data_IF_875255186076
#
_entry.id   IF_875255186076
#
_cell.length_a   1.000
_cell.length_b   1.000
_cell.length_c   1.000
_cell.angle_alpha   90.00
_cell.angle_beta   90.00
_cell.angle_gamma   90.00
#
_symmetry.space_group_name_H-M   'P 1'
#
loop_
_entity.id
_entity.type
_entity.pdbx_description
1 polymer ?
#
# COMPACT_ATOMS: atom_id res chain seq x y z
N UNK A 1 -17.08 -39.46 22.33
CA UNK A 1 -17.70 -39.06 22.90
C UNK A 1 -16.29 -37.59 22.44
N UNK A 2 -17.74 -37.03 21.88
CA UNK A 2 -16.96 -35.67 20.98
C UNK A 2 -17.69 -34.31 22.23
N UNK A 3 -16.03 -33.61 22.03
CA UNK A 3 -15.94 -32.02 22.53
C UNK A 3 -15.32 -31.43 21.52
N UNK A 4 -15.75 -30.63 20.68
CA UNK A 4 -15.40 -29.45 19.82
C UNK A 4 -15.64 -28.28 20.28
N UNK A 5 -14.31 -27.72 20.50
CA UNK A 5 -14.33 -26.09 21.22
C UNK A 5 -13.97 -25.72 19.55
N UNK A 6 -15.06 -25.41 18.79
CA UNK A 6 -15.10 -24.42 18.11
C UNK A 6 -14.56 -22.78 18.32
N UNK A 7 -13.86 -22.63 17.93
CA UNK A 7 -13.89 -20.59 18.37
C UNK A 7 -14.53 -20.22 16.74
N UNK A 8 -15.76 -19.64 17.43
CA UNK A 8 -16.13 -18.70 16.20
C UNK A 8 -15.20 -17.68 15.37
N UNK A 9 -14.84 -17.90 13.91
CA UNK A 9 -14.97 -17.16 12.66
C UNK A 9 -14.89 -15.11 13.12
N UNK A 10 -14.21 -14.30 12.63
CA UNK A 10 -14.39 -13.46 11.65
C UNK A 10 -15.09 -12.47 12.75
N UNK A 11 -14.57 -11.14 12.66
CA UNK A 11 -14.77 -9.81 12.26
C UNK A 11 -13.63 -9.49 11.31
N UNK A 12 -13.15 -9.63 10.03
CA UNK A 12 -12.70 -9.20 9.05
C UNK A 12 -13.09 -7.23 9.16
N UNK A 13 -11.73 -6.31 10.14
CA UNK A 13 -12.14 -5.31 9.56
C UNK A 13 -11.95 -5.13 8.38
N UNK A 14 -12.42 -4.58 7.22
CA UNK A 14 -12.14 -3.94 5.83
C UNK A 14 -12.10 -2.89 6.08
N UNK A 15 -10.70 -3.04 5.67
CA UNK A 15 -10.24 -1.41 5.51
C UNK A 15 -10.43 -1.15 3.77
N UNK A 16 -11.41 0.16 3.69
CA UNK A 16 -11.46 0.83 2.65
C UNK A 16 -11.28 2.24 3.38
N UNK A 17 -10.79 3.17 2.53
CA UNK A 17 -10.50 4.91 2.80
C UNK A 17 -11.52 5.45 2.65
N UNK A 18 -12.11 6.61 3.60
CA UNK A 18 -13.04 7.54 2.94
C UNK A 18 -12.14 8.39 2.58
N UNK A 19 -12.72 8.47 0.78
CA UNK A 19 -12.86 9.64 -0.07
C UNK A 19 -11.66 10.76 0.08
N UNK A 20 -10.99 11.14 -0.83
CA UNK A 20 -10.41 12.65 -1.31
C UNK A 20 -11.58 13.55 -1.06
N UNK A 21 -11.63 14.61 -0.33
CA UNK A 21 -12.25 15.37 -0.53
C UNK A 21 -11.40 16.87 -0.78
N UNK A 22 -11.25 17.49 -1.94
CA UNK A 22 -10.06 18.83 -2.12
C UNK A 22 -10.64 19.65 -1.81
N UNK A 23 -10.11 20.26 -0.55
CA UNK A 23 -10.33 21.52 -0.02
C UNK A 23 -9.01 22.97 -0.49
N UNK A 24 -9.25 23.50 -1.53
CA UNK A 24 -8.79 24.64 -1.51
C UNK A 24 -8.05 25.63 -0.77
N UNK A 25 -6.93 25.66 -0.78
CA UNK A 25 -6.31 26.94 0.39
C UNK A 25 -6.88 28.25 -0.67
N UNK A 26 -7.65 29.15 0.41
CA UNK A 26 -7.91 30.77 0.02
C UNK A 26 -7.23 31.12 1.27
N UNK A 27 -6.24 31.93 0.77
CA UNK A 27 -5.11 32.84 1.25
C UNK A 27 -5.92 34.46 1.10
N UNK A 28 -6.82 34.54 2.47
CA UNK A 28 -7.28 35.86 2.47
C UNK A 28 -5.93 36.73 3.22
N UNK A 29 -5.76 37.82 2.07
CA UNK A 29 -4.66 38.87 2.37
C UNK A 29 -5.84 39.92 3.52
N UNK A 30 -5.13 40.49 4.59
CA UNK A 30 -5.45 41.54 4.71
C UNK A 30 -5.09 42.97 4.02
N UNK A 31 -5.61 43.67 3.37
CA UNK A 31 -4.96 44.99 3.69
C UNK A 31 -5.57 45.98 4.39
N UNK A 32 -4.51 46.20 4.80
CA UNK A 32 -4.71 48.27 5.15
C UNK A 32 -5.15 48.81 4.79
N UNK A 33 -6.56 49.27 5.89
CA UNK A 33 -6.63 50.76 5.35
C UNK A 33 -6.44 51.97 6.82
N UNK A 34 -5.92 52.84 6.12
CA UNK A 34 -5.89 54.51 6.64
C UNK A 34 -6.96 55.03 6.60
N UNK A 35 -7.11 56.13 7.80
CA UNK A 35 -7.64 57.56 7.75
C UNK A 35 -9.14 57.56 8.37
N UNK A 36 -9.77 58.13 9.02
CA UNK A 36 -9.24 59.41 9.79
C UNK A 36 -10.50 60.06 10.31
N UNK A 37 -10.05 60.59 11.77
CA UNK A 37 -10.77 61.38 12.87
C UNK A 37 -12.18 61.88 12.96
N UNK A 38 -13.04 61.72 14.00
CA UNK A 38 -13.73 62.40 14.42
C UNK A 38 -13.08 62.38 15.97
N UNK A 39 -12.93 63.42 16.88
CA UNK A 39 -12.71 63.56 18.18
C UNK A 39 -14.31 63.89 19.03
N UNK A 40 -14.65 63.45 19.90
CA UNK A 40 -15.57 64.04 20.82
C UNK A 40 -15.49 63.44 22.37
N UNK A 41 -14.92 63.71 23.42
CA UNK A 41 -15.31 63.33 24.83
C UNK A 41 -15.00 62.20 25.31
N UNK A 42 -13.41 62.03 25.58
CA UNK A 42 -12.48 60.81 26.33
C UNK A 42 -13.08 60.56 27.75
N UNK A 43 -13.95 60.88 28.50
CA UNK A 43 -13.73 60.73 30.05
C UNK A 43 -15.37 59.89 30.46
N UNK A 44 -16.51 60.03 29.94
CA UNK A 44 -17.64 59.20 29.98
C UNK A 44 -17.64 57.94 29.36
N UNK A 45 -16.94 57.85 28.89
CA UNK A 45 -16.42 56.03 27.91
C UNK A 45 -15.92 55.27 28.50
N UNK A 46 -15.17 55.61 29.78
CA UNK A 46 -14.17 54.60 30.55
C UNK A 46 -14.65 53.47 31.04
N UNK A 47 -15.56 54.49 31.98
CA UNK A 47 -16.30 53.71 33.37
C UNK A 47 -17.49 53.59 32.83
N UNK A 48 -18.42 53.50 31.64
CA UNK A 48 -18.96 53.25 31.22
C UNK A 48 -18.99 51.67 30.59
N UNK A 49 -17.66 51.85 29.45
CA UNK A 49 -16.91 50.50 29.38
C UNK A 49 -16.39 49.53 30.20
N UNK A 50 -15.89 50.19 31.12
CA UNK A 50 -15.65 49.59 33.00
C UNK A 50 -16.71 48.10 32.96
N UNK A 51 -18.15 49.30 33.63
CA UNK A 51 -18.92 48.90 33.87
C UNK A 51 -19.73 47.54 33.31
N UNK A 52 -19.60 48.04 31.87
CA UNK A 52 -20.75 46.90 31.26
C UNK A 52 -19.73 45.70 31.01
N UNK A 53 -18.35 45.59 30.91
CA UNK A 53 -17.36 44.63 30.52
C UNK A 53 -17.44 43.53 32.33
N UNK A 54 -17.37 44.32 33.21
CA UNK A 54 -17.68 43.37 34.65
C UNK A 54 -19.02 43.11 34.52
N UNK A 55 -20.13 43.62 34.40
CA UNK A 55 -21.11 42.83 34.34
C UNK A 55 -21.80 41.62 33.27
N UNK A 56 -20.52 41.25 32.18
CA UNK A 56 -21.01 40.92 31.16
C UNK A 56 -19.69 39.63 31.37
N UNK A 57 -18.89 39.43 32.51
CA UNK A 57 -17.41 38.84 33.16
C UNK A 57 -18.51 38.17 34.39
N UNK A 58 -19.23 38.81 35.03
CA UNK A 58 -19.96 37.95 36.30
C UNK A 58 -21.45 37.13 35.32
N UNK A 59 -22.02 37.68 34.13
CA UNK A 59 -22.98 36.99 33.47
C UNK A 59 -22.54 35.71 33.10
N UNK A 60 -21.23 35.58 32.60
CA UNK A 60 -21.04 34.70 31.73
C UNK A 60 -19.82 33.74 32.65
N UNK A 61 -19.74 34.15 34.23
CA UNK A 61 -18.99 32.86 35.30
C UNK A 61 -20.34 32.56 35.52
N UNK A 62 -21.14 33.32 36.00
CA UNK A 62 -22.80 32.52 36.80
C UNK A 62 -23.30 31.36 35.71
N UNK A 63 -23.25 31.82 33.66
CA UNK A 63 -24.00 31.04 33.28
C UNK A 63 -22.91 30.02 32.92
N UNK A 64 -21.94 29.62 33.08
CA UNK A 64 -20.83 28.46 33.14
C UNK A 64 -21.38 27.36 34.21
N UNK A 65 -21.01 28.50 35.59
CA UNK A 65 -21.41 27.44 36.46
C UNK A 65 -23.40 27.20 36.99
N UNK A 66 -24.16 27.81 36.36
CA UNK A 66 -25.53 27.33 36.24
C UNK A 66 -25.42 26.00 35.50
N UNK A 67 -24.74 26.21 34.04
CA UNK A 67 -24.64 24.74 33.24
C UNK A 67 -23.89 23.69 33.60
N UNK A 68 -22.88 23.67 34.34
CA UNK A 68 -22.48 23.07 35.45
C UNK A 68 -23.12 22.08 36.15
N UNK A 69 -23.40 22.50 36.90
CA UNK A 69 -24.27 22.20 37.74
C UNK A 69 -25.50 21.46 37.17
N UNK A 70 -25.91 21.51 36.14
CA UNK A 70 -27.60 21.27 35.72
C UNK A 70 -26.59 19.49 35.12
N UNK A 71 -25.77 19.51 34.25
CA UNK A 71 -24.92 18.36 33.58
C UNK A 71 -24.77 17.62 34.41
N UNK A 72 -23.88 18.12 35.97
CA UNK A 72 -23.79 16.90 36.85
C UNK A 72 -25.06 16.98 37.18
N UNK A 73 -26.53 17.10 37.66
CA UNK A 73 -27.74 16.80 38.24
C UNK A 73 -27.92 15.82 36.65
N UNK A 74 -28.13 16.35 35.98
CA UNK A 74 -28.60 15.26 34.59
C UNK A 74 -27.41 13.85 34.56
N UNK A 75 -26.19 13.64 35.08
CA UNK A 75 -25.78 12.61 34.65
C UNK A 75 -26.01 11.69 36.04
N UNK A 76 -26.06 12.42 37.09
CA UNK A 76 -26.44 11.72 38.59
C UNK A 76 -27.71 11.28 38.27
N UNK A 77 -28.89 11.93 38.04
CA UNK A 77 -30.28 10.93 37.54
C UNK A 77 -29.88 10.00 36.47
N UNK A 78 -29.56 10.40 35.49
CA UNK A 78 -29.16 9.13 34.07
C UNK A 78 -28.39 7.60 34.93
N UNK A 79 -27.19 8.10 35.88
CA UNK A 79 -26.51 7.32 36.39
C UNK A 79 -27.97 6.06 37.67
N UNK A 80 -28.49 6.84 38.55
CA UNK A 80 -29.68 6.29 39.13
C UNK A 80 -30.90 5.74 38.35
N UNK A 81 -31.32 6.15 37.45
CA UNK A 81 -32.12 5.80 36.36
C UNK A 81 -31.69 4.22 35.90
N UNK A 82 -30.31 3.93 35.31
CA UNK A 82 -29.67 3.40 35.23
C UNK A 82 -29.47 2.20 36.27
N UNK A 83 -29.24 2.42 37.32
CA UNK A 83 -28.85 1.62 38.50
C UNK A 83 -30.73 0.69 39.05
N UNK A 84 -31.91 2.16 39.09
CA UNK A 84 -33.00 1.56 39.20
C UNK A 84 -33.73 0.54 38.10
N UNK A 85 -33.07 0.61 36.56
CA UNK A 85 -33.36 -0.17 35.68
C UNK A 85 -32.40 -1.56 35.39
N UNK A 86 -31.56 -1.84 36.11
CA UNK A 86 -30.53 -2.49 35.57
C UNK A 86 -31.61 -4.15 35.91
N UNK A 87 -31.12 -5.05 34.89
CA UNK A 87 -32.31 -6.26 34.99
C UNK A 87 -33.43 -6.06 34.81
N UNK A 88 -34.40 -4.69 34.62
CA UNK A 88 -35.53 -4.67 34.23
C UNK A 88 -35.91 -5.04 33.22
N UNK A 89 -36.23 -5.81 32.19
CA UNK A 89 -36.99 -5.47 31.03
C UNK A 89 -37.57 -4.59 30.88
N UNK A 90 -37.20 -3.63 29.11
CA UNK A 90 -37.99 -2.75 29.16
C UNK A 90 -39.33 -3.00 28.29
N UNK A 91 -40.10 -2.29 29.00
CA UNK A 91 -41.97 -2.42 28.46
C UNK A 91 -42.57 -2.87 27.25
N UNK A 92 -41.64 -2.34 26.11
CA UNK A 92 -41.67 -2.29 24.42
C UNK A 92 -41.00 -3.58 24.43
N UNK A 93 -39.97 -4.74 24.82
CA UNK A 93 -39.63 -5.88 24.83
C UNK A 93 -40.65 -7.07 25.17
N UNK A 94 -41.07 -6.81 26.02
CA UNK A 94 -41.89 -7.69 26.80
C UNK A 94 -43.67 -8.70 25.96
N UNK A 95 -44.01 -9.25 26.82
CA UNK A 95 -45.07 -10.33 26.47
C UNK A 95 -45.59 -9.45 24.73
N UNK A 96 -45.49 -10.53 23.71
CA UNK A 96 -46.76 -9.95 22.53
C UNK A 96 -47.81 -9.99 22.51
N UNK A 97 -48.87 -9.09 21.84
CA UNK A 97 -50.15 -9.68 22.14
C UNK A 97 -50.59 -10.68 21.18
N UNK A 98 -51.46 -11.29 21.12
CA UNK A 98 -52.33 -12.18 20.58
C UNK A 98 -52.71 -11.78 19.57
N UNK A 99 -53.64 -12.52 18.34
CA UNK A 99 -53.54 -12.20 16.65
C UNK A 99 -54.83 -11.62 17.35
N UNK A 100 -55.71 -12.05 17.79
CA UNK A 100 -56.95 -11.45 18.14
C UNK A 100 -56.88 -10.07 18.49
N UNK A 101 -56.32 -9.94 19.69
CA UNK A 101 -55.73 -8.57 20.51
C UNK A 101 -55.05 -7.61 19.58
N UNK A 102 -54.34 -7.85 18.59
CA UNK A 102 -53.84 -7.21 17.25
C UNK A 102 -54.56 -6.62 16.56
N UNK A 103 -55.62 -7.47 16.16
CA UNK A 103 -56.73 -7.10 15.44
C UNK A 103 -58.02 -6.14 16.06
N UNK A 104 -58.66 -6.33 17.21
CA UNK A 104 -59.06 -5.46 17.84
C UNK A 104 -58.19 -3.68 18.10
N UNK A 105 -57.29 -3.93 17.94
CA UNK A 105 -56.41 -2.59 18.00
C UNK A 105 -56.70 -2.06 16.82
N UNK A 106 -55.97 -2.81 15.68
CA UNK A 106 -55.88 -1.88 14.63
C UNK A 106 -57.68 -1.50 13.77
N UNK A 107 -58.50 -2.40 14.00
CA UNK A 107 -60.04 -1.40 14.20
C UNK A 107 -60.41 -0.86 14.64
N UNK A 108 -60.05 -0.70 16.11
CA UNK A 108 -60.08 0.41 16.77
C UNK A 108 -59.03 2.07 15.91
N UNK A 109 -58.01 1.64 16.09
CA UNK A 109 -57.10 2.38 15.04
C UNK A 109 -58.05 2.89 14.14
N UNK A 110 -58.38 2.29 13.13
CA UNK A 110 -58.89 2.30 11.81
C UNK A 110 -60.17 3.85 12.28
N UNK A 111 -61.08 2.88 13.33
CA UNK A 111 -62.44 3.88 13.64
C UNK A 111 -61.76 4.98 14.14
N UNK A 112 -60.20 5.28 14.91
CA UNK A 112 -60.32 7.01 15.63
C UNK A 112 -59.70 7.41 14.47
N UNK A 113 -59.09 7.18 13.32
CA UNK A 113 -58.71 7.60 12.67
C UNK A 113 -59.84 8.30 11.12
N UNK A 114 -61.05 7.28 11.11
CA UNK A 114 -62.29 8.40 10.92
C UNK A 114 -62.50 9.67 11.22
N UNK A 115 -62.02 9.59 12.51
CA UNK A 115 -62.65 11.15 12.93
C UNK A 115 -61.60 12.33 12.11
N UNK A 116 -62.11 13.51 11.58
CA UNK A 116 -61.18 14.42 10.83
C UNK A 116 -60.55 14.67 11.65
N UNK A 117 -60.44 15.28 12.84
CA UNK A 117 -60.05 16.11 14.24
C UNK A 117 -58.87 15.16 14.45
N UNK A 118 -59.07 13.80 14.81
CA UNK A 118 -57.75 12.69 14.97
C UNK A 118 -56.67 12.91 13.50
N UNK A 119 -57.69 12.79 12.61
CA UNK A 119 -56.74 12.45 11.32
C UNK A 119 -55.61 13.74 10.88
N UNK A 120 -56.19 15.18 11.36
CA UNK A 120 -55.36 15.83 10.70
C UNK A 120 -54.47 16.62 11.78
N UNK A 121 -54.97 16.54 13.52
CA UNK A 121 -53.70 15.75 14.72
C UNK A 121 -52.52 14.72 13.90
N UNK A 122 -52.65 14.11 13.92
CA UNK A 122 -51.86 12.68 13.30
C UNK A 122 -50.93 13.05 12.12
N UNK A 123 -51.45 14.07 11.40
CA UNK A 123 -50.80 14.47 9.89
C UNK A 123 -50.16 15.87 10.07
N UNK A 124 -49.94 16.16 11.33
CA UNK A 124 -49.32 17.45 11.36
C UNK A 124 -48.12 17.26 12.02
N UNK A 125 -46.94 17.26 11.51
CA UNK A 125 -45.93 16.91 11.32
C UNK A 125 -44.92 17.50 12.74
N UNK A 126 -44.01 17.47 13.46
CA UNK A 126 -43.20 18.05 14.10
C UNK A 126 -42.71 19.22 13.78
N UNK A 127 -42.94 20.58 14.30
CA UNK A 127 -42.45 21.63 13.98
C UNK A 127 -40.79 21.57 13.55
N UNK A 128 -40.14 21.60 12.90
CA UNK A 128 -38.64 21.49 12.76
C UNK A 128 -38.25 22.70 13.09
N UNK A 129 -36.87 22.72 13.98
CA UNK A 129 -36.58 23.66 14.89
C UNK A 129 -35.83 24.77 14.54
N UNK A 130 -36.19 26.08 14.46
CA UNK A 130 -35.53 27.22 13.70
C UNK A 130 -34.12 27.13 13.82
N UNK A 131 -33.75 28.05 12.68
CA UNK A 131 -32.56 27.99 11.97
C UNK A 131 -31.50 28.54 13.47
N UNK A 132 -31.75 28.88 14.42
CA UNK A 132 -31.19 29.88 15.63
C UNK A 132 -31.31 28.43 16.20
N UNK A 133 -32.23 27.46 16.87
CA UNK A 133 -31.98 26.51 17.91
C UNK A 133 -31.23 26.00 16.88
N UNK A 134 -31.14 25.40 15.95
CA UNK A 134 -30.39 24.95 15.42
C UNK A 134 -28.60 24.63 15.43
N UNK A 135 -28.45 26.31 15.23
CA UNK A 135 -26.67 26.41 15.09
C UNK A 135 -26.58 26.65 16.82
N UNK A 136 -27.24 26.86 17.90
CA UNK A 136 -26.85 26.59 18.78
C UNK A 136 -26.91 25.08 19.55
N UNK A 137 -27.72 23.99 19.30
CA UNK A 137 -26.98 22.79 19.11
C UNK A 137 -26.13 22.36 18.45
N UNK A 138 -25.54 22.66 16.89
CA UNK A 138 -24.42 22.60 16.68
C UNK A 138 -23.32 23.02 17.24
N UNK A 139 -23.43 24.08 17.87
CA UNK A 139 -22.24 25.10 18.48
C UNK A 139 -21.92 24.21 19.54
N UNK A 140 -22.93 23.51 20.63
CA UNK A 140 -22.52 22.54 21.83
C UNK A 140 -21.76 21.41 21.34
N UNK A 141 -22.36 20.92 20.41
CA UNK A 141 -22.15 19.41 20.07
C UNK A 141 -20.44 19.72 19.56
N UNK A 142 -20.28 20.17 18.57
CA UNK A 142 -18.61 20.56 18.25
C UNK A 142 -18.09 20.95 19.79
N UNK A 143 -18.60 21.60 20.82
CA UNK A 143 -18.29 21.34 21.96
C UNK A 143 -16.95 20.17 22.26
N UNK A 144 -18.51 19.30 22.94
CA UNK A 144 -18.45 18.15 23.56
C UNK A 144 -17.29 17.40 22.67
N UNK A 145 -18.05 17.34 21.29
CA UNK A 145 -17.10 16.78 20.37
C UNK A 145 -15.29 17.06 20.29
N UNK A 146 -14.96 18.48 20.29
CA UNK A 146 -14.12 18.90 20.23
C UNK A 146 -13.12 18.55 21.32
N UNK A 147 -13.63 18.55 22.87
CA UNK A 147 -13.35 17.89 23.68
C UNK A 147 -12.89 16.56 23.87
N UNK A 148 -13.85 15.61 23.45
CA UNK A 148 -13.73 14.50 23.61
C UNK A 148 -12.16 14.11 22.58
N UNK A 149 -12.01 14.94 21.36
CA UNK A 149 -11.36 14.64 20.35
C UNK A 149 -9.68 14.63 21.21
N UNK A 150 -9.79 15.92 21.95
CA UNK A 150 -8.43 16.53 22.62
C UNK A 150 -8.35 15.53 23.89
N UNK A 151 -9.30 14.83 24.53
CA UNK A 151 -8.61 13.43 25.48
C UNK A 151 -8.38 12.59 25.12
N UNK A 152 -9.24 12.60 23.74
CA UNK A 152 -8.46 10.94 23.07
C UNK A 152 -7.07 10.70 22.12
N UNK A 153 -6.73 12.28 22.11
CA UNK A 153 -5.64 12.45 21.60
C UNK A 153 -4.72 12.37 22.51
N UNK A 154 -4.79 13.02 23.84
CA UNK A 154 -4.17 13.49 24.49
C UNK A 154 -3.63 11.85 25.66
N UNK A 155 -4.42 10.78 25.63
CA UNK A 155 -4.64 9.16 25.93
C UNK A 155 -3.55 8.93 24.90
N UNK A 156 -3.78 8.70 23.72
CA UNK A 156 -3.25 8.14 22.82
C UNK A 156 -1.74 8.83 23.17
N UNK A 157 -1.38 9.57 22.93
CA UNK A 157 -0.13 10.52 23.70
C UNK A 157 0.69 10.07 24.46
N UNK A 158 -0.01 10.26 25.61
CA UNK A 158 0.60 9.50 26.71
C UNK A 158 1.01 7.85 26.57
N UNK A 159 -0.11 7.62 26.33
CA UNK A 159 0.35 5.65 25.70
C UNK A 159 1.32 5.24 24.90
N UNK A 160 1.66 6.16 23.96
CA UNK A 160 2.42 6.68 22.95
C UNK A 160 4.36 6.75 23.52
N UNK A 161 4.06 7.70 24.35
CA UNK A 161 5.21 8.52 25.53
C UNK A 161 5.74 7.05 26.27
N UNK A 162 4.06 6.38 27.00
CA UNK A 162 4.69 4.90 28.14
C UNK A 162 5.25 4.23 27.22
N UNK A 163 4.56 3.36 26.19
CA UNK A 163 5.23 2.51 25.75
C UNK A 163 7.13 2.98 25.05
N UNK A 164 6.66 3.92 24.46
CA UNK A 164 8.20 4.52 23.87
C UNK A 164 9.52 4.21 25.11
N UNK A 165 9.20 5.08 26.25
CA UNK A 165 10.04 5.22 27.81
C UNK A 165 10.04 3.55 28.49
N UNK A 166 8.88 2.68 28.17
CA UNK A 166 9.73 1.50 28.79
C UNK A 166 10.49 0.39 27.31
N UNK A 167 9.98 0.92 26.35
CA UNK A 167 10.53 0.15 24.99
C UNK A 167 11.93 0.78 25.36
N UNK A 168 12.36 1.91 25.48
CA UNK A 168 13.86 2.84 25.60
C UNK A 168 14.40 2.34 26.95
N UNK A 169 13.59 2.33 28.09
CA UNK A 169 14.61 1.44 29.33
C UNK A 169 14.64 -0.02 28.99
N UNK A 170 13.95 -0.64 28.50
CA UNK A 170 14.62 -2.28 27.87
C UNK A 170 15.19 -2.21 27.73
N UNK A 171 15.39 -1.73 27.03
CA UNK A 171 16.58 -1.75 25.51
C UNK A 171 17.92 -0.66 26.34
N UNK A 172 17.53 -0.38 26.81
CA UNK A 172 19.18 0.11 27.65
C UNK A 172 19.58 -0.52 28.69
N UNK A 173 18.77 -1.48 29.49
CA UNK A 173 19.06 -2.16 30.59
C UNK A 173 19.39 -1.60 31.93
N UNK A 174 19.11 -2.33 32.93
CA UNK A 174 19.37 -1.65 34.25
C UNK A 174 20.81 -1.73 34.94
N UNK A 175 21.73 -0.59 34.83
CA UNK A 175 22.67 -0.81 35.29
C UNK A 175 23.74 -0.78 34.66
N UNK A 176 24.07 -2.61 35.35
CA UNK A 176 25.03 -3.14 34.63
C UNK A 176 25.04 -4.16 33.80
N UNK A 177 23.47 -3.99 33.12
CA UNK A 177 23.33 -5.58 32.19
C UNK A 177 23.61 -4.14 31.05
N UNK A 178 24.18 -5.61 30.00
CA UNK A 178 24.31 -5.26 28.20
C UNK A 178 23.51 -5.36 27.59
N UNK A 179 23.68 -3.91 26.91
CA UNK A 179 22.39 -3.62 25.92
C UNK A 179 21.76 -4.47 24.77
N UNK A 180 20.67 -5.07 25.41
CA UNK A 180 20.10 -5.83 24.39
C UNK A 180 19.21 -5.13 23.18
N UNK A 181 19.89 -6.01 22.06
CA UNK A 181 19.82 -5.34 20.26
C UNK A 181 18.48 -5.95 20.37
N UNK A 182 17.32 -5.74 20.94
CA UNK A 182 15.79 -6.31 20.58
C UNK A 182 15.61 -6.30 18.87
N UNK A 183 15.95 -6.11 18.00
CA UNK A 183 16.07 -5.41 16.98
C UNK A 183 16.86 -6.24 16.17
N UNK A 184 17.57 -7.28 16.54
CA UNK A 184 18.86 -7.83 16.07
C UNK A 184 17.55 -9.33 15.29
N UNK A 185 16.95 -9.41 15.28
CA UNK A 185 15.91 -10.77 14.48
C UNK A 185 15.57 -9.65 13.55
N UNK A 186 15.35 -8.92 13.27
CA UNK A 186 14.54 -7.79 12.10
C UNK A 186 15.74 -7.44 10.97
N UNK A 187 16.76 -7.18 12.03
CA UNK A 187 18.24 -6.61 11.23
C UNK A 187 18.85 -8.02 10.03
N UNK A 188 18.62 -9.30 10.66
CA UNK A 188 19.11 -10.38 10.35
C UNK A 188 18.26 -10.82 9.32
N UNK A 189 16.98 -10.74 9.61
CA UNK A 189 15.90 -11.02 8.58
C UNK A 189 15.70 -10.20 7.19
N UNK A 190 16.28 -8.60 7.89
CA UNK A 190 16.81 -7.88 6.14
C UNK A 190 17.54 -8.01 5.62
N UNK A 191 18.31 -8.61 6.46
CA UNK A 191 19.98 -8.58 5.87
C UNK A 191 20.02 -10.38 4.89
N UNK A 192 19.07 -11.12 5.09
CA UNK A 192 19.03 -11.99 4.84
C UNK A 192 18.20 -12.21 3.38
N UNK A 193 17.22 -11.09 3.83
CA UNK A 193 16.44 -10.90 2.09
C UNK A 193 17.39 -10.18 1.20
N UNK A 194 17.81 -9.40 1.36
CA UNK A 194 19.21 -8.71 0.95
C UNK A 194 20.19 -9.88 0.34
N UNK A 195 20.95 -10.47 0.90
CA UNK A 195 21.49 -11.68 0.57
C UNK A 195 20.64 -12.41 -0.39
N UNK A 196 19.49 -12.85 -0.56
CA UNK A 196 18.66 -13.98 -0.92
C UNK A 196 18.35 -12.83 -2.52
N UNK A 197 18.47 -11.39 -2.54
CA UNK A 197 18.33 -10.90 -3.76
C UNK A 197 20.05 -10.45 -4.34
N UNK A 198 20.52 -10.69 -4.12
CA UNK A 198 22.31 -10.88 -4.79
C UNK A 198 22.35 -12.12 -4.90
N UNK A 199 22.03 -13.13 -4.32
CA UNK A 199 22.46 -14.87 -5.22
C UNK A 199 21.84 -14.84 -6.42
N UNK A 200 20.08 -14.10 -6.34
CA UNK A 200 19.39 -14.60 -7.46
C UNK A 200 20.68 -13.22 -8.58
N UNK A 201 20.52 -11.80 -8.41
CA UNK A 201 21.36 -11.33 -9.20
C UNK A 201 22.29 -11.83 -9.81
N UNK A 202 22.86 -12.33 -8.51
CA UNK A 202 24.43 -13.24 -9.54
C UNK A 202 24.46 -14.51 -10.34
N UNK A 203 23.27 -15.25 -10.16
CA UNK A 203 23.07 -16.80 -10.68
C UNK A 203 22.50 -15.70 -12.09
N UNK A 204 21.65 -14.74 -12.56
CA UNK A 204 21.42 -14.29 -13.30
C UNK A 204 22.47 -13.94 -14.18
N UNK A 205 22.80 -12.98 -13.77
CA UNK A 205 24.02 -12.57 -14.43
C UNK A 205 25.34 -13.55 -15.06
N UNK A 206 25.71 -14.59 -14.36
CA UNK A 206 26.52 -15.60 -14.45
C UNK A 206 25.86 -16.48 -15.78
N UNK A 207 24.10 -16.64 -16.03
CA UNK A 207 23.61 -17.38 -16.93
C UNK A 207 24.01 -16.35 -18.14
N UNK A 208 23.93 -15.12 -17.94
CA UNK A 208 24.08 -14.48 -19.07
C UNK A 208 25.55 -14.45 -19.99
N UNK A 209 26.45 -14.29 -18.91
CA UNK A 209 27.76 -14.79 -19.19
C UNK A 209 28.17 -15.77 -19.77
N UNK A 210 27.65 -17.10 -19.39
CA UNK A 210 27.49 -18.45 -19.79
C UNK A 210 27.13 -18.33 -21.56
N UNK A 211 25.79 -17.88 -21.27
CA UNK A 211 25.47 -17.67 -23.02
C UNK A 211 26.28 -16.69 -23.86
N UNK A 212 26.75 -15.99 -23.30
CA UNK A 212 27.64 -14.92 -24.46
C UNK A 212 28.81 -16.06 -24.76
N UNK A 213 29.37 -16.59 -23.67
CA UNK A 213 30.78 -17.53 -23.89
C UNK A 213 30.03 -18.64 -25.01
N UNK A 214 28.83 -19.40 -24.51
CA UNK A 214 28.40 -20.40 -25.64
C UNK A 214 28.00 -19.93 -26.92
N UNK A 215 27.77 -18.69 -27.44
CA UNK A 215 27.63 -18.24 -28.67
C UNK A 215 28.99 -17.94 -29.33
N UNK A 216 29.94 -17.29 -28.41
CA UNK A 216 31.34 -17.25 -28.82
C UNK A 216 32.16 -18.47 -29.24
N UNK A 217 31.96 -19.57 -28.53
CA UNK A 217 31.76 -20.86 -29.44
C UNK A 217 31.35 -21.40 -30.49
N UNK A 218 30.38 -21.27 -30.64
CA UNK A 218 29.80 -21.56 -31.59
C UNK A 218 30.42 -21.04 -32.73
N UNK A 219 30.66 -19.62 -32.92
CA UNK A 219 31.00 -18.75 -34.03
C UNK A 219 32.64 -19.44 -34.10
N UNK A 220 33.31 -19.57 -33.36
CA UNK A 220 34.62 -19.66 -33.43
C UNK A 220 34.39 -21.40 -34.37
N UNK A 221 33.29 -21.82 -34.07
CA UNK A 221 33.08 -23.48 -34.59
C UNK A 221 32.53 -23.06 -35.71
N UNK A 222 31.72 -22.50 -36.45
CA UNK A 222 31.49 -22.27 -37.36
C UNK A 222 32.70 -21.48 -38.40
N UNK A 223 33.30 -21.01 -37.56
CA UNK A 223 34.04 -20.28 -38.81
C UNK A 223 35.37 -21.20 -39.00
N UNK A 224 35.52 -22.00 -37.72
CA UNK A 224 36.07 -23.48 -38.49
C UNK A 224 35.91 -24.30 -39.55
N UNK A 225 34.72 -24.30 -39.29
CA UNK A 225 33.97 -25.28 -40.31
C UNK A 225 34.22 -24.52 -41.56
N UNK A 226 33.65 -23.55 -41.73
CA UNK A 226 33.32 -22.55 -42.96
C UNK A 226 34.86 -22.23 -43.58
N UNK A 227 36.05 -21.98 -42.85
CA UNK A 227 37.69 -22.00 -43.33
C UNK A 227 37.95 -23.98 -44.18
N UNK A 228 37.83 -24.73 -43.47
CA UNK A 228 37.70 -26.08 -43.84
C UNK A 228 37.02 -26.56 -45.57
N UNK A 229 35.64 -25.99 -45.02
CA UNK A 229 34.97 -25.67 -46.61
C UNK A 229 35.49 -24.98 -47.66
N UNK A 230 36.16 -23.80 -47.22
CA UNK A 230 36.71 -23.19 -48.28
C UNK A 230 38.03 -23.70 -48.89
N UNK A 231 38.91 -24.57 -47.88
CA UNK A 231 39.99 -25.26 -48.22
C UNK A 231 39.39 -26.24 -49.28
N UNK A 232 38.49 -27.14 -48.95
CA UNK A 232 38.08 -28.41 -49.65
C UNK A 232 37.37 -27.46 -51.20
N UNK A 233 37.09 -26.86 -51.33
CA UNK A 233 36.95 -26.26 -52.62
C UNK A 233 37.49 -25.52 -53.14
N UNK A 234 38.68 -25.02 -52.82
CA UNK A 234 39.98 -24.55 -53.21
C UNK A 234 41.10 -26.03 -54.13
N UNK A 235 40.93 -27.16 -52.92
CA UNK A 235 41.25 -28.05 -53.55
C UNK A 235 40.83 -29.10 -54.70
N UNK A 236 39.31 -28.62 -54.37
CA UNK A 236 38.52 -29.26 -55.36
C UNK A 236 38.75 -28.83 -57.10
N UNK A 237 38.79 -27.69 -57.31
CA UNK A 237 39.00 -26.22 -58.04
C UNK A 237 40.55 -26.86 -58.44
N UNK A 238 41.73 -26.63 -57.97
CA UNK A 238 42.66 -27.49 -58.34
C UNK A 238 43.10 -28.69 -58.72
N UNK A 239 42.21 -29.80 -58.45
CA UNK A 239 42.36 -30.79 -59.18
C UNK A 239 41.32 -30.80 -60.46
N UNK A 240 40.44 -29.89 -60.50
CA UNK A 240 39.99 -29.58 -62.26
C UNK A 240 40.67 -29.11 -62.47
N UNK A 241 41.24 -27.69 -62.23
CA UNK A 241 42.43 -27.14 -63.06
C UNK A 241 43.69 -28.12 -63.55
N UNK A 242 43.93 -29.25 -62.42
CA UNK A 242 44.97 -30.51 -62.61
C UNK A 242 44.42 -31.19 -64.14
N UNK A 243 42.82 -31.65 -63.96
CA UNK A 243 42.76 -32.51 -65.21
C UNK A 243 42.49 -31.69 -65.94
N UNK A 244 41.98 -30.40 -66.53
CA UNK A 244 42.24 -29.48 -67.74
C UNK A 244 43.42 -29.43 -68.19
N UNK A 245 44.45 -29.60 -67.37
CA UNK A 245 46.23 -29.17 -67.89
C UNK A 245 46.23 -30.33 -68.47
N UNK A 246 45.74 -31.53 -67.86
CA UNK A 246 46.39 -32.82 -68.68
C UNK A 246 45.54 -33.22 -69.81
N UNK A 247 44.26 -32.51 -69.96
CA UNK A 247 43.91 -32.68 -71.12
C UNK A 247 44.27 -32.07 -72.48
N UNK A 248 44.51 -30.85 -72.32
CA UNK A 248 45.80 -29.35 -72.79
C UNK A 248 47.19 -30.57 -73.13
N UNK A 249 47.80 -31.44 -72.84
CA UNK A 249 49.09 -31.74 -73.18
C UNK A 249 48.74 -32.56 -74.24
N UNK A 250 49.59 -32.53 -75.57
CA UNK A 250 49.69 -33.20 -76.82
C UNK A 250 51.04 -34.63 -76.50
N UNK A 251 50.31 -35.45 -77.46
CA UNK A 251 50.25 -36.96 -77.00
C UNK A 251 52.02 -37.56 -76.87
N UNK A 252 52.83 -36.80 -77.32
CA UNK A 252 54.33 -36.81 -78.36
C UNK A 252 55.39 -37.49 -77.50
N UNK A 253 55.12 -37.73 -75.97
CA UNK A 253 56.12 -38.06 -75.06
C UNK A 253 56.10 -39.47 -75.01
N UNK A 254 55.23 -40.91 -75.23
CA UNK A 254 55.54 -41.70 -74.85
C UNK A 254 56.36 -42.48 -75.73
N UNK A 255 56.72 -42.54 -77.09
CA UNK A 255 57.42 -43.33 -77.40
C UNK A 255 59.41 -43.17 -77.49
N UNK A 256 59.71 -41.98 -77.30
CA UNK A 256 60.82 -42.08 -76.40
C UNK A 256 61.45 -42.59 -75.49
N UNK A 257 60.41 -42.77 -74.52
CA UNK A 257 60.72 -43.53 -73.32
C UNK A 257 61.20 -45.28 -73.47
N UNK A 258 60.14 -45.81 -74.46
CA UNK A 258 60.68 -47.53 -74.39
C UNK A 258 61.70 -47.23 -75.35
N UNK A 259 62.24 -46.29 -76.24
CA UNK A 259 63.54 -46.67 -76.83
C UNK A 259 64.73 -46.45 -75.96
N UNK A 260 64.46 -46.17 -75.38
CA UNK A 260 65.59 -45.48 -74.32
C UNK A 260 65.56 -46.88 -72.92
N UNK A 261 64.76 -47.57 -72.90
CA UNK A 261 64.68 -48.79 -72.01
C UNK A 261 65.07 -49.76 -72.94
N UNK A 262 64.64 -50.33 -74.31
CA UNK A 262 65.49 -51.51 -75.19
C UNK A 262 66.71 -51.13 -75.06
N UNK A 263 67.48 -50.03 -75.48
CA UNK A 263 68.70 -49.75 -75.60
C UNK A 263 69.82 -50.03 -74.37
N UNK A 264 69.10 -49.96 -72.99
CA UNK A 264 69.63 -50.24 -71.91
C UNK A 264 69.79 -51.66 -71.59
N UNK A 265 69.00 -52.74 -72.29
CA UNK A 265 68.21 -54.03 -72.29
C UNK A 265 69.74 -54.62 -73.16
N UNK A 266 69.50 -54.24 -74.76
CA UNK A 266 70.63 -54.67 -75.50
C UNK A 266 72.08 -54.37 -75.04
N UNK A 267 72.57 -53.64 -74.31
CA UNK A 267 73.78 -53.52 -73.71
C UNK A 267 74.35 -55.00 -72.90
N UNK A 268 73.33 -54.85 -72.22
CA UNK A 268 73.35 -55.98 -70.86
C UNK A 268 73.62 -57.45 -71.73
N UNK A 269 72.81 -57.91 -72.51
CA UNK A 269 73.22 -59.17 -73.37
C UNK A 269 74.56 -59.24 -73.82
N UNK A 270 74.79 -58.14 -74.71
CA UNK A 270 76.43 -58.13 -75.43
C UNK A 270 77.65 -58.21 -74.24
N UNK A 271 77.18 -58.09 -73.15
CA UNK A 271 77.84 -58.11 -71.93
C UNK A 271 78.48 -59.31 -71.60
N UNK A 272 76.72 -60.18 -71.43
CA UNK A 272 77.20 -61.74 -71.33
C UNK A 272 77.57 -62.51 -72.07
N UNK A 273 77.69 -62.73 -73.06
CA UNK A 273 78.11 -63.30 -74.45
C UNK A 273 79.59 -62.96 -74.57
N UNK A 274 80.53 -62.28 -73.82
CA UNK A 274 81.89 -62.24 -74.28
C UNK A 274 83.02 -62.61 -73.27
N UNK A 275 81.88 -63.81 -72.11
CA UNK A 275 82.86 -64.66 -70.76
C UNK A 275 82.76 -65.76 -71.02
N UNK A 276 82.39 -66.82 -72.38
CA UNK A 276 82.55 -68.04 -72.34
C UNK A 276 83.86 -68.00 -73.34
#
# INVERSE_FOLDING_TARGET
>A
MDEKMALPFCLKWSLSPPFLDAVAYSSMRFSHSRALQVGASAVETQLGLYLHENQTEEDQLNEVQINGDDDFRERERRRKIGLANKGKVPWNVGKKHSAETREKIRQRTIEALRNPKVRKKMGEHPRPHSDQIKAKIRSSLRRIWGERLKEKRLKENFYLSWWNNIAKTAKQGLGDQEELEWDSFDKIKRELALQQLKRMAEKEAAKIIAMVKAHRAAEAKAERLARLARKRKEREEKRKEREEKKKMMPKNLKENKDELQVNRLKQRLEKDFSLW
#
